data_IF_853687732631
#
_entry.id   IF_853687732631
#
_cell.length_a   1.000
_cell.length_b   1.000
_cell.length_c   1.000
_cell.angle_alpha   90.00
_cell.angle_beta   90.00
_cell.angle_gamma   90.00
#
_symmetry.space_group_name_H-M   'P 1'
#
loop_
_entity.id
_entity.type
_entity.pdbx_description
1 polymer ?
#
# COMPACT_ATOMS: atom_id res chain seq x y z
N UNK A 1 -6.89 1.36 -12.98
CA UNK A 1 -6.06 0.84 -11.49
C UNK A 1 -6.10 1.41 -10.35
N UNK A 2 -5.33 2.57 -10.64
CA UNK A 2 -6.02 3.95 -9.57
C UNK A 2 -7.16 3.48 -8.69
N UNK A 3 -8.27 4.04 -10.03
CA UNK A 3 -9.64 3.78 -9.29
C UNK A 3 -9.95 2.86 -8.79
N UNK A 4 -9.68 1.59 -8.76
CA UNK A 4 -9.74 0.34 -8.13
C UNK A 4 -8.95 0.03 -7.02
N UNK A 5 -7.57 0.55 -6.93
CA UNK A 5 -7.60 0.97 -5.60
C UNK A 5 -7.95 1.84 -4.56
N UNK A 6 -8.21 2.97 -5.15
CA UNK A 6 -9.67 3.87 -4.07
C UNK A 6 -10.67 3.05 -3.64
N UNK A 7 -11.75 2.66 -4.57
CA UNK A 7 -12.71 2.11 -4.14
C UNK A 7 -12.23 0.51 -2.92
N UNK A 8 -11.16 0.02 -2.91
CA UNK A 8 -11.14 -0.67 -2.63
C UNK A 8 -10.54 -0.32 -1.07
N UNK A 9 -9.71 0.72 -0.79
CA UNK A 9 -9.69 1.45 0.32
C UNK A 9 -10.46 2.42 0.68
N UNK A 10 -11.66 2.82 -0.10
CA UNK A 10 -12.98 2.58 0.87
C UNK A 10 -14.05 1.77 1.29
N UNK A 11 -14.16 0.58 0.40
CA UNK A 11 -14.32 -0.25 1.03
C UNK A 11 -14.07 -1.04 2.39
N UNK A 12 -13.16 -0.79 2.90
CA UNK A 12 -11.74 -0.88 4.01
C UNK A 12 -12.62 -0.17 4.76
N UNK A 13 -13.34 1.48 4.91
CA UNK A 13 -13.50 2.56 5.66
C UNK A 13 -12.49 3.43 5.75
N UNK A 14 -11.09 2.96 5.25
CA UNK A 14 -10.14 4.27 5.29
C UNK A 14 -10.96 5.40 4.37
N UNK A 15 -10.06 6.40 5.15
CA UNK A 15 -10.43 8.10 4.76
C UNK A 15 -9.19 8.07 3.85
N UNK A 16 -9.80 8.64 2.45
CA UNK A 16 -8.56 8.79 1.61
C UNK A 16 -8.49 10.80 1.99
N UNK A 17 -7.42 10.93 2.31
CA UNK A 17 -7.05 12.70 2.42
C UNK A 17 -6.45 12.98 0.83
N UNK A 18 -6.09 12.78 -0.15
CA UNK A 18 -5.42 13.10 -1.30
C UNK A 18 -5.29 11.99 -2.18
N UNK A 19 -6.04 12.11 -3.37
CA UNK A 19 -5.45 11.49 -4.38
C UNK A 19 -4.93 12.47 -5.55
N UNK A 20 -3.83 11.87 -6.02
CA UNK A 20 -2.60 12.38 -6.86
C UNK A 20 -2.62 12.07 -8.00
N UNK A 21 -2.64 12.36 -9.20
CA UNK A 21 -2.48 11.82 -10.78
C UNK A 21 -1.39 10.86 -10.89
N UNK A 22 -1.48 9.67 -11.60
CA UNK A 22 -0.39 9.05 -11.54
C UNK A 22 0.78 9.77 -12.52
N UNK A 23 1.98 9.08 -11.75
CA UNK A 23 2.84 9.93 -12.33
C UNK A 23 3.37 11.83 -12.04
N UNK A 24 2.39 12.15 -11.03
CA UNK A 24 2.78 13.34 -10.16
C UNK A 24 4.20 13.26 -9.59
N UNK A 25 5.34 14.14 -9.82
CA UNK A 25 6.49 14.39 -9.12
C UNK A 25 6.15 14.54 -7.51
N UNK A 26 6.91 14.04 -6.79
CA UNK A 26 6.96 13.76 -5.13
C UNK A 26 5.74 14.31 -4.45
N UNK A 27 4.36 13.45 -4.77
CA UNK A 27 3.81 12.98 -4.63
C UNK A 27 3.02 11.71 -4.13
N UNK A 28 2.60 10.97 -3.12
CA UNK A 28 1.77 9.60 -3.42
C UNK A 28 0.91 9.53 -4.31
N UNK A 29 0.21 8.29 -4.83
CA UNK A 29 -0.76 8.65 -5.76
C UNK A 29 -1.97 8.33 -4.66
N UNK A 30 -2.04 8.03 -3.25
CA UNK A 30 -3.05 7.91 -2.88
C UNK A 30 -2.54 8.34 -1.07
N UNK A 31 -3.03 9.57 -0.33
CA UNK A 31 -2.21 9.52 0.85
C UNK A 31 -3.99 9.28 1.91
N UNK A 32 -3.23 9.05 3.08
CA UNK A 32 -4.49 8.72 4.35
C UNK A 32 -3.85 9.18 5.48
N UNK A 33 -4.00 9.03 6.29
CA UNK A 33 -3.57 9.61 7.70
C UNK A 33 -3.08 8.90 8.16
N UNK A 34 -3.08 7.34 7.88
CA UNK A 34 -1.96 6.49 8.94
C UNK A 34 -1.09 5.82 7.81
N UNK A 35 -1.18 5.70 6.44
CA UNK A 35 -0.09 5.41 5.25
C UNK A 35 -0.49 5.93 3.82
N UNK A 36 0.55 5.78 3.28
CA UNK A 36 0.54 6.32 1.93
C UNK A 36 0.76 5.23 0.89
N UNK A 37 0.03 5.49 -0.12
CA UNK A 37 -0.06 4.24 -0.92
C UNK A 37 0.24 4.55 -3.00
N UNK A 38 1.39 4.03 -3.27
CA UNK A 38 1.86 4.25 -4.74
C UNK A 38 1.84 2.99 -5.36
N UNK A 39 1.08 3.42 -7.22
CA UNK A 39 0.48 2.56 -7.78
C UNK A 39 1.59 2.01 -8.84
N UNK A 40 2.48 1.05 -9.05
CA UNK A 40 3.82 1.02 -9.98
C UNK A 40 2.83 0.56 -11.12
N UNK A 41 2.78 1.61 -12.25
CA UNK A 41 2.16 1.68 -13.49
C UNK A 41 2.92 1.42 -15.34
N UNK A 42 4.55 1.34 -14.51
CA UNK A 42 5.40 1.23 -15.23
C UNK A 42 5.89 2.58 -15.78
N UNK A 43 5.09 3.66 -15.97
CA UNK A 43 5.10 4.71 -17.19
C UNK A 43 5.81 6.07 -16.33
N UNK A 44 6.95 6.05 -15.70
CA UNK A 44 8.14 6.43 -14.98
C UNK A 44 7.97 6.84 -13.52
N UNK A 45 8.44 5.94 -12.93
CA UNK A 45 9.19 6.64 -11.61
C UNK A 45 10.40 6.27 -11.43
N UNK A 46 11.10 7.34 -10.90
CA UNK A 46 12.48 7.36 -10.59
C UNK A 46 12.59 6.70 -9.03
N UNK A 47 13.26 5.69 -9.21
CA UNK A 47 13.51 4.76 -8.45
C UNK A 47 14.01 5.85 -7.08
N UNK A 48 14.48 6.35 -7.19
CA UNK A 48 15.27 7.69 -6.51
C UNK A 48 14.65 8.58 -5.85
N UNK A 49 13.60 9.18 -6.62
CA UNK A 49 12.20 9.99 -6.30
C UNK A 49 11.32 9.33 -5.36
N UNK A 50 11.47 7.32 -5.46
CA UNK A 50 10.65 6.86 -4.67
C UNK A 50 11.22 6.94 -3.48
N UNK A 51 12.54 6.48 -3.47
CA UNK A 51 13.19 6.20 -2.13
C UNK A 51 12.92 7.86 -1.51
N UNK A 52 13.71 8.80 -1.84
CA UNK A 52 13.29 10.53 -1.22
C UNK A 52 11.80 10.29 -0.86
N UNK A 53 10.85 10.25 -1.70
CA UNK A 53 9.56 10.36 -1.03
C UNK A 53 9.16 9.01 0.47
N UNK A 54 9.72 8.00 0.48
CA UNK A 54 9.88 7.16 1.18
C UNK A 54 10.45 7.68 3.04
N UNK A 55 12.00 8.10 2.37
CA UNK A 55 13.06 8.75 3.68
C UNK A 55 11.88 10.07 4.51
N UNK A 56 11.24 11.16 3.37
CA UNK A 56 10.44 12.37 3.71
C UNK A 56 9.15 11.80 4.80
N UNK A 57 8.41 10.68 4.68
CA UNK A 57 7.68 10.54 5.38
C UNK A 57 7.63 9.22 6.73
N UNK A 58 7.07 9.84 7.49
CA UNK A 58 6.92 8.40 8.46
C UNK A 58 6.11 7.40 8.70
N UNK A 59 4.88 7.63 7.96
CA UNK A 59 4.00 6.99 7.93
C UNK A 59 4.51 5.65 6.81
N UNK A 60 3.68 4.37 7.16
CA UNK A 60 3.53 2.86 6.07
C UNK A 60 3.43 3.32 4.76
N UNK A 61 4.44 2.79 3.94
CA UNK A 61 4.40 2.52 2.04
C UNK A 61 3.70 2.16 2.07
N UNK A 62 2.29 1.78 1.12
CA UNK A 62 2.24 0.66 0.58
C UNK A 62 2.18 0.31 -0.90
N UNK A 63 2.80 -0.28 -1.57
CA UNK A 63 3.05 0.07 -2.40
C UNK A 63 2.56 -0.96 -3.84
N UNK A 64 1.57 -1.03 -4.32
CA UNK A 64 0.67 -1.72 -5.58
C UNK A 64 1.04 -2.08 -6.55
N UNK A 65 1.92 -3.33 -6.80
CA UNK A 65 2.34 -3.57 -8.00
C UNK A 65 1.80 -4.27 -8.95
N UNK A 66 1.80 -4.58 -10.30
CA UNK A 66 0.90 -5.22 -11.43
C UNK A 66 1.28 -6.51 -11.48
N UNK A 67 2.37 -7.23 -10.28
CA UNK A 67 2.53 -8.49 -10.73
C UNK A 67 3.30 -8.78 -9.62
N UNK A 68 3.32 -10.07 -9.25
CA UNK A 68 4.27 -10.69 -7.88
C UNK A 68 5.63 -10.59 -7.93
N UNK A 69 6.24 -10.72 -9.34
CA UNK A 69 7.66 -10.16 -10.10
C UNK A 69 8.04 -9.33 -9.12
N UNK A 70 7.41 -8.21 -9.27
CA UNK A 70 8.30 -6.74 -9.06
C UNK A 70 7.95 -6.21 -7.45
N UNK A 71 6.97 -7.83 -6.75
CA UNK A 71 7.31 -7.37 -4.85
C UNK A 71 8.71 -7.04 -4.46
N UNK A 72 9.77 -8.07 -4.96
CA UNK A 72 11.04 -7.99 -4.28
C UNK A 72 12.00 -6.64 -4.74
N UNK A 73 11.71 -5.79 -5.75
CA UNK A 73 12.36 -4.84 -6.15
C UNK A 73 12.03 -3.81 -5.14
N UNK A 74 10.53 -3.81 -4.78
CA UNK A 74 10.43 -2.63 -4.07
C UNK A 74 9.83 -3.27 -2.30
N UNK A 75 9.95 -4.31 -1.62
CA UNK A 75 9.85 -4.70 -0.21
C UNK A 75 11.27 -4.41 -0.08
N UNK A 76 12.58 -3.93 -0.32
CA UNK A 76 13.87 -4.07 0.03
C UNK A 76 13.85 -2.16 -0.29
N UNK A 77 13.06 -1.20 -0.13
CA UNK A 77 13.24 -0.15 -0.14
C UNK A 77 12.96 0.86 1.28
N UNK A 78 12.63 -0.21 2.44
CA UNK A 78 12.49 0.21 4.02
C UNK A 78 12.05 -0.67 4.52
N UNK A 79 12.29 -0.64 5.69
CA UNK A 79 11.56 -1.31 7.11
C UNK A 79 9.78 -1.20 6.75
N UNK A 80 9.66 0.41 6.38
CA UNK A 80 7.65 0.67 6.44
C UNK A 80 7.47 0.27 5.24
N UNK A 81 8.34 -0.20 4.17
CA UNK A 81 7.47 -0.35 2.98
C UNK A 81 6.90 -1.80 2.90
N UNK A 82 5.76 -1.87 2.65
CA UNK A 82 5.00 -3.34 2.05
C UNK A 82 4.71 -3.17 0.56
N UNK A 83 5.35 -3.92 -0.61
CA UNK A 83 4.90 -4.12 -1.39
C UNK A 83 4.02 -5.42 -1.77
N UNK A 84 3.10 -5.43 -2.53
CA UNK A 84 1.79 -6.19 -2.25
C UNK A 84 0.65 -6.42 -3.72
N UNK A 85 0.51 -6.95 -4.71
CA UNK A 85 -0.58 -7.06 -5.77
C UNK A 85 -1.69 -6.30 -5.48
N UNK A 86 -2.99 -5.54 -6.31
CA UNK A 86 -3.93 -5.57 -5.44
C UNK A 86 -4.47 -6.73 -5.40
N UNK A 87 -4.82 -7.92 -5.87
CA UNK A 87 -5.33 -8.97 -5.74
C UNK A 87 -5.05 -9.50 -4.55
N UNK A 88 -3.72 -9.10 -4.03
CA UNK A 88 -3.35 -10.05 -2.70
C UNK A 88 -3.89 -8.86 -1.38
N UNK A 89 -3.69 -7.29 -1.93
CA UNK A 89 -5.51 -6.77 -1.32
C UNK A 89 -6.43 -7.13 -0.82
N UNK A 90 -7.33 -7.40 -2.17
CA UNK A 90 -8.34 -8.19 -2.15
C UNK A 90 -8.25 -9.54 -1.06
N UNK A 91 -7.37 -10.24 -1.14
CA UNK A 91 -7.45 -11.67 -0.35
C UNK A 91 -7.53 -11.59 1.05
N UNK A 92 -6.45 -10.32 1.62
CA UNK A 92 -6.75 -9.94 2.77
C UNK A 92 -7.72 -9.08 2.74
N UNK A 93 -8.93 -8.97 2.40
CA UNK A 93 -10.25 -8.37 2.50
C UNK A 93 -11.25 -9.32 2.79
N UNK A 94 -11.18 -10.67 2.20
CA UNK A 94 -11.74 -11.82 1.75
C UNK A 94 -11.38 -12.72 2.74
N UNK A 95 -10.64 -12.98 3.66
CA UNK A 95 -9.91 -13.89 4.44
C UNK A 95 -10.23 -13.08 5.95
N UNK A 96 -11.40 -14.10 6.85
CA UNK A 96 -11.77 -13.32 7.78
C UNK A 96 -10.17 -13.58 8.67
N UNK A 97 -9.82 -12.40 9.26
CA UNK A 97 -8.66 -12.29 10.11
C UNK A 97 -9.58 -13.72 11.42
N UNK A 98 -8.24 -14.36 11.18
CA UNK A 98 -8.23 -15.38 12.22
C UNK A 98 -7.89 -14.93 13.40
N UNK A 99 -8.83 -14.18 14.11
CA UNK A 99 -8.84 -14.42 15.44
C UNK A 99 -8.58 -15.24 16.02
N UNK A 100 -7.39 -15.33 16.58
CA UNK A 100 -6.70 -16.21 17.89
C UNK A 100 -7.25 -16.10 18.99
N UNK A 101 -8.54 -16.85 18.88
CA UNK A 101 -9.57 -17.11 20.08
C UNK A 101 -8.51 -17.26 21.37
N UNK A 102 -8.91 -16.52 22.31
CA UNK A 102 -8.50 -16.68 23.86
C UNK A 102 -8.80 -17.85 24.30
N UNK A 103 -7.50 -18.52 24.69
CA UNK A 103 -7.92 -19.53 25.82
C UNK A 103 -7.20 -19.37 26.73
N UNK A 104 -8.12 -18.08 27.31
CA UNK A 104 -8.51 -17.83 28.77
C UNK A 104 -9.33 -18.79 28.88
N UNK A 105 -9.02 -20.00 29.89
CA UNK A 105 -9.68 -20.27 30.82
C UNK A 105 -9.34 -22.05 31.68
N UNK A 106 -8.68 -21.37 32.64
CA UNK A 106 -9.20 -22.64 34.09
C UNK A 106 -8.26 -23.82 33.93
N UNK A 107 -7.56 -24.38 35.05
CA UNK A 107 -7.98 -25.09 36.20
C UNK A 107 -6.30 -24.74 36.84
#
# INVERSE_FOLDING_TARGET
MQSQAVDILNELGVSVNRISTTGERGAFDIETDFFVVEIETGLKHSMEDLKERIAETNLRVIIIVPNSELIDKYQGLGERVLAMTIDSVRKMLTEPVRSNQGKDLSA
#
